data_IF_414979492982
#
_entry.id   IF_414979492982
#
_cell.length_a   1.000
_cell.length_b   1.000
_cell.length_c   1.000
_cell.angle_alpha   90.00
_cell.angle_beta   90.00
_cell.angle_gamma   90.00
#
_symmetry.space_group_name_H-M   'P 1'
#
loop_
_entity.id
_entity.type
_entity.pdbx_description
1 polymer ?
#
# COMPACT_ATOMS: atom_id res chain seq x y z
N UNK A 1 20.67 -1.74 18.43
CA UNK A 1 19.40 -2.64 18.37
C UNK A 1 18.76 -3.13 19.58
N UNK A 2 17.56 -3.23 19.47
CA UNK A 2 17.01 -3.64 21.20
C UNK A 2 16.63 -5.29 21.00
N UNK A 3 16.88 -5.52 22.08
CA UNK A 3 16.53 -7.07 21.94
C UNK A 3 15.24 -7.38 22.52
N UNK A 4 14.39 -8.56 22.16
CA UNK A 4 13.31 -8.79 22.12
C UNK A 4 13.71 -10.42 22.80
N UNK A 5 12.72 -10.81 23.99
CA UNK A 5 12.79 -12.05 24.22
C UNK A 5 11.10 -12.56 24.27
N UNK A 6 10.75 -13.13 23.87
CA UNK A 6 9.67 -14.09 23.20
C UNK A 6 8.93 -15.73 23.81
N UNK A 7 8.30 -15.73 23.98
CA UNK A 7 7.72 -17.50 24.64
C UNK A 7 7.00 -17.52 22.97
N UNK A 8 7.87 -18.64 22.62
CA UNK A 8 7.21 -19.39 21.03
C UNK A 8 7.11 -21.08 20.99
N UNK A 9 6.19 -21.20 20.43
CA UNK A 9 5.77 -22.96 20.42
C UNK A 9 6.83 -23.55 19.92
N UNK A 10 6.98 -24.46 20.28
CA UNK A 10 8.14 -25.36 20.13
C UNK A 10 8.53 -25.98 18.19
N UNK A 11 6.79 -25.93 17.81
CA UNK A 11 6.36 -26.33 16.51
C UNK A 11 6.64 -25.35 15.06
N UNK A 12 6.47 -23.50 16.08
CA UNK A 12 7.04 -22.44 14.98
C UNK A 12 8.75 -22.48 15.18
N UNK A 13 9.58 -22.87 16.41
CA UNK A 13 10.38 -22.67 16.12
C UNK A 13 11.59 -23.18 15.15
N UNK A 14 10.64 -24.85 15.15
CA UNK A 14 11.30 -25.27 14.29
C UNK A 14 10.69 -25.35 12.67
N UNK A 15 9.83 -24.59 12.37
CA UNK A 15 10.00 -24.12 10.97
C UNK A 15 10.92 -22.60 10.80
N UNK A 16 10.70 -21.91 11.21
CA UNK A 16 11.93 -20.84 11.34
C UNK A 16 13.29 -21.47 11.58
N UNK A 17 13.66 -22.55 12.33
CA UNK A 17 15.03 -22.98 11.74
C UNK A 17 15.26 -23.34 10.24
N UNK A 18 13.85 -24.26 9.87
CA UNK A 18 14.10 -25.02 8.45
C UNK A 18 13.86 -23.64 7.68
N UNK A 19 13.62 -22.27 7.65
CA UNK A 19 13.25 -21.50 6.86
C UNK A 19 14.42 -20.69 6.62
N UNK A 20 15.58 -20.29 8.19
CA UNK A 20 16.53 -19.91 8.44
C UNK A 20 17.11 -20.88 7.25
N UNK A 21 17.51 -22.07 7.35
CA UNK A 21 18.73 -23.26 6.53
C UNK A 21 18.09 -22.98 5.04
N UNK A 22 17.42 -22.66 5.16
CA UNK A 22 17.01 -22.65 3.03
C UNK A 22 17.10 -21.35 2.38
N UNK A 23 16.95 -20.32 3.24
CA UNK A 23 17.32 -18.92 2.95
C UNK A 23 18.36 -18.35 3.34
N UNK A 24 19.46 -19.56 4.23
CA UNK A 24 20.68 -18.84 4.44
C UNK A 24 20.54 -17.82 5.18
N UNK A 25 19.50 -17.82 5.85
CA UNK A 25 19.67 -15.76 7.21
C UNK A 25 19.90 -16.74 8.64
N UNK A 26 20.49 -15.86 9.39
CA UNK A 26 20.35 -16.18 10.51
C UNK A 26 18.86 -15.83 11.05
N UNK A 27 18.14 -16.35 12.06
CA UNK A 27 17.18 -16.72 13.46
C UNK A 27 16.85 -14.86 13.30
N UNK A 28 17.68 -14.38 14.01
CA UNK A 28 17.22 -13.22 14.20
C UNK A 28 17.05 -12.51 12.75
N UNK A 29 17.61 -12.19 12.07
CA UNK A 29 16.74 -11.20 10.60
C UNK A 29 15.63 -12.10 10.07
N UNK A 30 15.57 -13.41 9.81
CA UNK A 30 14.25 -14.10 9.66
C UNK A 30 13.04 -13.57 9.95
N UNK A 31 13.44 -13.71 11.51
CA UNK A 31 12.30 -13.01 12.27
C UNK A 31 11.95 -11.69 12.16
N UNK A 32 13.25 -10.51 11.81
CA UNK A 32 13.16 -9.45 11.75
C UNK A 32 12.06 -8.86 10.29
N UNK A 33 12.64 -9.97 9.47
CA UNK A 33 11.93 -9.44 8.23
C UNK A 33 10.36 -10.02 8.27
N UNK A 34 10.15 -10.93 8.74
CA UNK A 34 8.95 -10.98 9.05
C UNK A 34 7.96 -10.87 9.57
N UNK A 35 8.65 -10.01 10.57
CA UNK A 35 8.03 -8.42 11.44
C UNK A 35 7.88 -7.69 10.77
N UNK A 36 9.03 -6.85 10.11
CA UNK A 36 8.70 -5.98 9.02
C UNK A 36 7.78 -6.08 8.01
N UNK A 37 7.84 -6.79 7.70
CA UNK A 37 7.06 -7.30 6.68
C UNK A 37 4.77 -7.91 7.03
N UNK A 38 5.09 -7.92 8.72
CA UNK A 38 3.81 -8.09 8.93
C UNK A 38 3.12 -6.79 9.48
N UNK A 39 4.43 -5.79 9.50
CA UNK A 39 4.39 -3.97 9.98
C UNK A 39 3.67 -3.22 9.08
N UNK A 40 4.60 -3.81 7.61
CA UNK A 40 3.66 -3.24 6.56
C UNK A 40 2.76 -3.11 6.04
N UNK A 41 2.73 -4.94 6.09
CA UNK A 41 1.07 -5.43 5.36
C UNK A 41 -0.02 -4.78 6.14
N UNK A 42 0.19 -4.35 7.26
CA UNK A 42 -1.18 -3.59 8.66
C UNK A 42 -0.95 -2.38 8.47
N UNK A 43 -0.30 -1.56 7.49
CA UNK A 43 0.30 -0.08 7.54
C UNK A 43 -0.73 -0.06 6.11
N UNK A 44 -0.16 -1.35 4.95
CA UNK A 44 -0.49 -0.78 3.84
C UNK A 44 -2.03 -1.43 3.46
N UNK A 45 -2.53 -2.17 4.57
CA UNK A 45 -4.18 -1.80 4.62
C UNK A 45 -4.48 -0.66 4.80
N UNK A 46 -4.49 0.16 3.63
CA UNK A 46 -4.72 1.63 3.01
C UNK A 46 -6.13 1.95 3.62
N UNK A 47 -5.98 3.16 4.38
CA UNK A 47 -7.27 3.55 4.76
C UNK A 47 -8.19 3.80 4.16
N UNK A 48 -9.96 3.69 3.88
CA UNK A 48 -10.28 3.92 2.72
C UNK A 48 -10.09 5.10 2.58
N UNK A 49 -9.72 5.37 1.26
CA UNK A 49 -9.79 6.57 0.46
C UNK A 49 -10.42 6.75 -0.72
N UNK A 50 -11.58 7.99 -0.30
CA UNK A 50 -12.72 8.03 -1.34
C UNK A 50 -12.38 8.94 -2.31
N UNK A 51 -12.67 8.70 -3.13
CA UNK A 51 -12.52 9.94 -5.04
C UNK A 51 -12.24 10.98 -4.38
N UNK A 52 -12.86 11.76 -3.52
CA UNK A 52 -12.83 13.16 -3.36
C UNK A 52 -11.22 13.04 -3.06
N UNK A 53 -10.82 12.40 -1.85
CA UNK A 53 -9.35 12.27 -1.39
C UNK A 53 -8.42 12.17 -1.93
N UNK A 54 -8.58 11.31 -3.76
CA UNK A 54 -7.94 11.18 -4.16
C UNK A 54 -7.64 12.73 -5.40
N UNK A 55 -8.73 13.33 -5.61
CA UNK A 55 -9.03 14.46 -6.55
C UNK A 55 -8.57 15.63 -6.09
N UNK A 56 -8.09 16.07 -5.05
CA UNK A 56 -7.25 17.17 -4.63
C UNK A 56 -6.68 17.69 -5.73
N UNK A 57 -5.67 16.93 -5.87
CA UNK A 57 -4.43 17.75 -7.12
C UNK A 57 -4.75 17.54 -8.31
N UNK A 58 -5.83 17.10 -8.27
CA UNK A 58 -6.39 16.70 -10.02
C UNK A 58 -7.22 18.84 -10.32
N UNK A 59 -7.72 19.13 -8.95
CA UNK A 59 -7.78 20.20 -9.50
C UNK A 59 -7.30 21.79 -9.69
N UNK A 60 -7.44 22.16 -10.74
CA UNK A 60 -6.44 23.19 -11.26
C UNK A 60 -5.61 22.83 -11.79
N UNK A 61 -4.97 21.46 -12.00
CA UNK A 61 -3.71 21.09 -12.30
C UNK A 61 -3.49 21.31 -14.47
N UNK A 62 -4.90 21.55 -14.79
CA UNK A 62 -4.37 22.07 -16.25
C UNK A 62 -4.60 23.54 -16.43
N UNK A 63 -3.18 24.47 -17.32
CA UNK A 63 -3.59 25.52 -17.23
C UNK A 63 -3.43 26.15 -18.73
N UNK A 64 -4.05 26.94 -19.37
CA UNK A 64 -4.56 27.49 -20.67
C UNK A 64 -5.47 26.78 -21.49
N UNK A 65 -6.58 26.27 -20.72
CA UNK A 65 -7.96 25.52 -21.41
C UNK A 65 -8.76 26.96 -21.30
N UNK A 66 -9.62 26.84 -22.00
CA UNK A 66 -10.87 27.89 -22.51
C UNK A 66 -11.32 28.12 -20.69
N UNK A 67 -11.82 29.36 -20.59
CA UNK A 67 -12.42 29.71 -19.64
C UNK A 67 -13.69 29.21 -19.29
N UNK A 68 -14.21 28.06 -20.13
CA UNK A 68 -15.56 27.30 -20.20
C UNK A 68 -16.13 26.63 -21.15
N UNK A 69 -15.60 25.33 -21.03
CA UNK A 69 -15.52 24.12 -22.02
C UNK A 69 -16.86 24.12 -22.03
N UNK A 70 -18.48 24.45 -21.19
CA UNK A 70 -19.57 24.42 -21.31
C UNK A 70 -20.45 25.08 -21.75
N UNK A 71 -19.49 26.20 -22.91
CA UNK A 71 -19.84 26.79 -23.18
C UNK A 71 -20.67 26.82 -24.74
N UNK A 72 -20.81 25.67 -25.16
CA UNK A 72 -21.65 25.08 -26.16
C UNK A 72 -22.04 23.86 -26.03
N UNK A 73 -23.47 23.24 -24.98
CA UNK A 73 -24.00 22.30 -24.97
C UNK A 73 -23.57 21.21 -25.96
N UNK A 74 -23.77 21.16 -26.84
CA UNK A 74 -23.82 20.42 -28.29
C UNK A 74 -22.20 19.43 -27.95
N UNK A 75 -21.61 20.66 -26.96
CA UNK A 75 -20.05 19.58 -26.95
C UNK A 75 -19.70 18.18 -25.98
N UNK A 76 -21.34 18.33 -25.15
CA UNK A 76 -21.59 17.20 -24.35
C UNK A 76 -22.60 16.30 -24.40
N UNK A 77 -23.01 16.46 -25.99
CA UNK A 77 -23.95 15.72 -26.15
C UNK A 77 -23.86 14.37 -26.62
N UNK A 78 -22.72 13.69 -26.39
CA UNK A 78 -22.23 12.26 -26.32
C UNK A 78 -20.89 12.15 -25.25
N UNK A 79 -21.20 13.09 -24.28
CA UNK A 79 -20.32 12.59 -23.16
C UNK A 79 -21.04 11.36 -22.25
N UNK A 80 -20.45 10.68 -21.66
CA UNK A 80 -20.87 9.30 -21.08
C UNK A 80 -21.69 8.44 -21.75
N UNK A 81 -22.21 8.59 -22.92
CA UNK A 81 -22.84 7.41 -23.68
C UNK A 81 -22.08 6.78 -23.89
N UNK A 82 -22.28 5.11 -23.40
CA UNK A 82 -22.12 3.80 -23.61
C UNK A 82 -22.28 2.71 -25.25
#
# INVERSE_FOLDING_TARGET
>A
MNTLTIKIPPQLEAEILQASAQEHLSKSELVRRALDFYLRQRKSATPFVSALDQAGDLVGCFAGGPTDLSSNPDHLASFGRV
#
